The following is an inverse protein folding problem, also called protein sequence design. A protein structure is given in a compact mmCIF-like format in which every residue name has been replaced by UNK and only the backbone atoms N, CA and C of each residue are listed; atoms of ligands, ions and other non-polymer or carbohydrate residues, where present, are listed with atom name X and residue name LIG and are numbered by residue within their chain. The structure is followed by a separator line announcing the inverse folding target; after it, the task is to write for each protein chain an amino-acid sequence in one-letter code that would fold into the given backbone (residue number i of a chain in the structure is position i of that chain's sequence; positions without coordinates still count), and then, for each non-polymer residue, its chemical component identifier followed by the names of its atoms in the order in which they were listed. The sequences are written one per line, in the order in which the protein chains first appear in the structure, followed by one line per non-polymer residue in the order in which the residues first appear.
data_IF_686394968833
#
_entry.id   IF_686394968833
#
_cell.length_a   1.000
_cell.length_b   1.000
_cell.length_c   1.000
_cell.angle_alpha   90.00
_cell.angle_beta   90.00
_cell.angle_gamma   90.00
#
_symmetry.space_group_name_H-M   'P 1'
#
loop_
_entity.id
_entity.type
_entity.pdbx_description
1 polymer ?
#
# COMPACT_ATOMS: atom_id res chain seq x y z
N UNK A 1 10.30 -20.55 19.11
CA UNK A 1 9.34 -20.11 20.49
C UNK A 1 7.86 -19.43 19.64
N UNK A 2 6.71 -20.39 19.82
CA UNK A 2 5.45 -20.14 19.52
C UNK A 2 4.86 -19.05 20.80
N UNK A 3 4.54 -17.95 20.01
CA UNK A 3 3.62 -17.17 20.33
C UNK A 3 2.02 -17.22 20.61
N UNK A 4 1.42 -17.53 21.29
CA UNK A 4 -0.23 -17.71 21.76
C UNK A 4 -1.09 -16.58 21.17
N UNK A 5 -0.80 -15.99 20.63
CA UNK A 5 -1.52 -14.41 20.34
C UNK A 5 -0.44 -12.98 20.90
N UNK A 6 -1.49 -11.83 20.91
CA UNK A 6 -0.95 -10.65 21.43
C UNK A 6 -0.08 -10.94 22.16
N UNK A 7 1.02 -10.47 22.29
CA UNK A 7 1.96 -10.07 23.35
C UNK A 7 1.49 -8.74 24.44
N UNK A 8 2.24 -8.33 25.78
CA UNK A 8 1.61 -7.21 26.02
C UNK A 8 2.39 -5.99 25.83
N UNK A 9 1.57 -5.20 25.72
CA UNK A 9 2.46 -3.50 25.19
C UNK A 9 3.39 -3.20 26.08
N UNK A 10 4.61 -2.96 26.01
CA UNK A 10 5.77 -2.47 26.85
C UNK A 10 5.78 -1.29 26.54
N UNK A 11 5.07 -0.36 26.03
CA UNK A 11 4.91 0.78 25.89
C UNK A 11 4.33 1.14 26.92
N UNK A 12 3.46 0.74 27.03
CA UNK A 12 1.93 1.47 28.67
C UNK A 12 2.30 0.83 29.32
N UNK A 13 2.83 -0.82 29.53
CA UNK A 13 3.04 -1.34 30.81
C UNK A 13 4.28 -0.97 31.84
N UNK A 14 4.65 -1.15 32.87
CA UNK A 14 5.53 -0.75 33.87
C UNK A 14 6.72 -2.59 34.32
N UNK A 15 8.01 -1.82 34.18
CA UNK A 15 8.65 -2.78 33.94
C UNK A 15 8.63 -4.13 34.84
N UNK A 16 7.76 -4.00 35.82
CA UNK A 16 7.24 -5.45 36.72
C UNK A 16 6.17 -5.78 36.39
N UNK A 17 5.55 -5.50 35.71
CA UNK A 17 4.60 -6.27 34.66
C UNK A 17 4.74 -6.64 33.42
N UNK A 18 5.90 -5.97 32.93
CA UNK A 18 6.56 -6.87 32.04
C UNK A 18 7.40 -8.27 32.47
N UNK A 19 7.91 -8.22 33.24
CA UNK A 19 8.82 -9.13 33.64
C UNK A 19 7.65 -10.27 34.19
N UNK A 20 6.85 -9.79 35.00
CA UNK A 20 5.32 -10.99 35.22
C UNK A 20 4.87 -11.58 34.52
N UNK A 21 5.08 -11.30 32.65
CA UNK A 21 4.36 -11.76 31.15
C UNK A 21 5.01 -13.10 31.18
N UNK A 22 3.97 -14.14 31.69
CA UNK A 22 5.35 -15.41 31.07
C UNK A 22 5.95 -15.51 29.18
N UNK A 23 5.15 -15.10 28.53
CA UNK A 23 5.36 -14.83 27.07
C UNK A 23 6.87 -14.03 27.05
N UNK A 24 6.53 -12.95 27.88
CA UNK A 24 7.90 -11.63 27.69
C UNK A 24 9.23 -12.66 28.63
N UNK A 25 8.78 -13.22 29.68
CA UNK A 25 9.72 -14.48 30.46
C UNK A 25 10.90 -15.11 29.19
N UNK A 26 9.79 -15.70 28.68
CA UNK A 26 10.41 -16.88 27.70
C UNK A 26 11.06 -16.36 26.42
N UNK A 27 10.32 -15.19 26.13
CA UNK A 27 11.42 -14.18 24.85
C UNK A 27 12.88 -13.81 25.23
N UNK A 28 12.48 -13.01 26.92
CA UNK A 28 14.09 -12.99 27.26
C UNK A 28 15.24 -14.04 27.60
N UNK A 29 14.48 -15.39 28.15
CA UNK A 29 15.34 -16.34 28.70
C UNK A 29 16.03 -16.94 27.57
N UNK A 30 14.82 -17.26 25.88
CA UNK A 30 15.52 -17.63 24.95
C UNK A 30 16.64 -16.99 24.09
N UNK A 31 16.31 -15.40 24.10
CA UNK A 31 17.38 -14.73 23.58
C UNK A 31 18.60 -14.71 24.48
N UNK A 32 18.41 -14.71 25.94
CA UNK A 32 19.66 -15.24 26.77
C UNK A 32 20.32 -14.11 27.21
N UNK A 33 20.08 -12.43 26.67
CA UNK A 33 21.05 -11.30 27.00
C UNK A 33 20.75 -10.69 28.34
N UNK A 34 19.69 -11.05 28.83
CA UNK A 34 19.11 -10.07 29.97
C UNK A 34 18.61 -9.12 29.86
N UNK A 35 17.88 -7.96 30.59
CA UNK A 35 17.51 -7.16 30.23
C UNK A 35 17.25 -5.25 31.71
N UNK A 36 17.21 -4.55 31.09
CA UNK A 36 18.01 -3.68 31.86
C UNK A 36 19.31 -3.61 32.25
N UNK A 37 19.39 -2.84 33.11
CA UNK A 37 20.72 -2.02 33.80
C UNK A 37 21.34 -2.84 35.40
N UNK A 38 22.43 -3.30 35.20
CA UNK A 38 22.96 -3.88 36.87
C UNK A 38 23.45 -5.42 35.99
N UNK A 39 23.73 -5.80 37.88
CA UNK A 39 23.65 -7.16 37.72
C UNK A 39 22.46 -8.07 37.69
N UNK A 40 22.64 -8.91 36.28
CA UNK A 40 21.85 -9.75 35.75
C UNK A 40 21.22 -9.12 34.65
N UNK A 41 22.13 -7.76 33.91
CA UNK A 41 21.25 -6.71 33.22
C UNK A 41 21.56 -7.25 31.82
N UNK A 42 21.42 -6.49 30.55
CA UNK A 42 21.59 -6.94 29.44
C UNK A 42 23.05 -6.99 29.00
N UNK A 43 23.24 -7.90 28.53
CA UNK A 43 24.66 -8.56 27.95
C UNK A 43 24.54 -8.97 26.80
N UNK A 44 25.18 -8.43 25.66
CA UNK A 44 25.09 -9.02 24.54
C UNK A 44 26.20 -10.44 24.05
N UNK A 45 27.27 -10.48 25.04
CA UNK A 45 28.16 -11.98 24.83
C UNK A 45 27.24 -12.72 25.69
N UNK A 46 26.19 -13.02 26.01
CA UNK A 46 25.41 -14.31 26.09
C UNK A 46 24.31 -14.09 25.02
N UNK A 47 24.34 -13.36 23.78
CA UNK A 47 23.25 -13.88 23.05
C UNK A 47 23.68 -15.16 22.74
N UNK A 48 22.32 -16.52 22.44
CA UNK A 48 22.63 -17.22 21.96
C UNK A 48 22.26 -18.00 20.67
N UNK A 49 21.50 -16.24 19.65
CA UNK A 49 21.28 -16.30 18.27
C UNK A 49 22.03 -15.49 17.39
N UNK A 50 22.67 -15.69 16.66
CA UNK A 50 22.59 -14.57 15.36
C UNK A 50 21.67 -14.04 15.07
N UNK A 51 20.43 -14.70 14.74
CA UNK A 51 19.75 -13.94 13.92
C UNK A 51 18.08 -14.33 14.83
N UNK A 52 17.24 -13.38 15.42
CA UNK A 52 16.08 -13.70 16.04
C UNK A 52 15.18 -13.07 14.92
N UNK A 53 14.24 -13.62 14.55
CA UNK A 53 13.16 -13.73 12.81
C UNK A 53 11.62 -13.77 13.60
N UNK A 54 10.86 -12.88 13.48
CA UNK A 54 9.89 -12.38 13.52
C UNK A 54 8.86 -13.31 12.45
N UNK A 55 7.99 -14.27 13.00
CA UNK A 55 6.75 -14.61 12.05
C UNK A 55 5.84 -14.34 12.34
N UNK A 56 5.02 -13.69 11.61
CA UNK A 56 3.66 -13.23 12.03
C UNK A 56 2.96 -13.66 10.88
N UNK A 57 1.25 -13.67 10.82
CA UNK A 57 0.28 -14.30 9.40
C UNK A 57 0.47 -12.69 8.97
N UNK A 58 0.15 -12.85 7.34
CA UNK A 58 0.15 -11.24 6.80
C UNK A 58 -1.31 -10.74 6.88
N UNK A 59 -2.16 -10.55 7.80
CA UNK A 59 -3.25 -10.05 8.19
C UNK A 59 -2.82 -8.97 9.20
N UNK A 60 -4.25 -8.10 9.67
CA UNK A 60 -4.05 -6.68 10.87
C UNK A 60 -3.71 -7.94 11.80
N UNK A 61 -3.68 -8.92 12.42
CA UNK A 61 -3.68 -9.40 13.80
C UNK A 61 -2.24 -9.41 13.65
N UNK A 62 -1.53 -10.30 12.51
CA UNK A 62 0.28 -10.80 12.25
C UNK A 62 0.72 -9.74 12.61
N UNK A 63 0.00 -8.07 11.68
CA UNK A 63 0.60 -6.83 11.68
C UNK A 63 1.18 -6.71 13.21
N UNK A 64 0.17 -6.52 13.80
CA UNK A 64 0.17 -5.84 15.68
C UNK A 64 0.80 -6.72 16.26
N UNK A 65 0.79 -8.22 15.69
CA UNK A 65 1.53 -8.99 16.64
C UNK A 65 3.07 -8.59 16.50
N UNK A 66 3.65 -8.55 15.09
CA UNK A 66 4.46 -8.16 14.67
C UNK A 66 5.04 -6.29 15.50
N UNK A 67 4.24 -5.92 15.26
CA UNK A 67 4.75 -3.91 15.80
C UNK A 67 4.66 -4.19 17.49
N UNK A 68 3.76 -5.12 17.97
CA UNK A 68 4.28 -5.34 19.62
C UNK A 68 5.79 -6.07 19.84
N UNK A 69 6.02 -7.27 18.92
CA UNK A 69 7.08 -7.73 19.32
C UNK A 69 8.40 -6.54 18.82
N UNK A 70 7.90 -5.88 17.90
CA UNK A 70 9.29 -4.66 17.81
C UNK A 70 9.48 -3.55 18.60
N UNK A 71 8.20 -3.68 19.35
CA UNK A 71 8.10 -2.27 20.53
C UNK A 71 8.53 -2.82 21.62
N UNK A 72 8.47 -4.53 21.85
CA UNK A 72 9.89 -5.04 22.84
C UNK A 72 10.90 -5.06 23.14
N UNK A 73 11.31 -5.31 21.61
CA UNK A 73 13.01 -5.08 21.16
C UNK A 73 13.43 -3.61 21.16
N UNK A 74 12.52 -2.91 20.61
CA UNK A 74 13.37 -1.51 20.94
C UNK A 74 13.06 -0.99 22.18
N UNK A 75 12.49 -1.52 23.11
CA UNK A 75 12.51 -0.92 24.46
C UNK A 75 13.28 -1.99 25.19
N UNK A 76 13.15 -3.18 25.16
CA UNK A 76 14.46 -3.59 26.17
C UNK A 76 15.23 -4.67 25.82
N UNK A 77 15.64 -4.31 24.55
CA UNK A 77 16.71 -5.02 24.14
C UNK A 77 16.72 -4.31 22.57
N UNK A 78 16.88 -2.97 22.56
CA UNK A 78 17.80 -2.29 21.08
C UNK A 78 19.37 -2.51 20.89
N UNK A 79 19.86 -2.51 21.56
CA UNK A 79 20.82 -3.09 21.06
C UNK A 79 21.07 -4.23 20.43
N UNK A 80 20.05 -5.04 19.93
CA UNK A 80 20.13 -6.19 19.36
C UNK A 80 19.44 -6.05 17.85
N UNK A 81 18.68 -4.94 18.09
CA UNK A 81 18.54 -3.98 16.60
C UNK A 81 19.44 -3.36 16.05
N UNK A 82 20.18 -2.68 16.76
CA UNK A 82 21.20 -1.91 16.17
C UNK A 82 22.85 -2.51 15.92
N UNK A 83 23.12 -3.89 16.75
CA UNK A 83 23.72 -5.14 16.58
C UNK A 83 23.17 -5.52 15.20
N UNK A 84 21.94 -5.56 14.35
CA UNK A 84 21.60 -6.19 13.16
C UNK A 84 21.25 -7.82 13.48
N UNK A 85 20.73 -7.85 14.86
CA UNK A 85 20.31 -9.61 15.00
C UNK A 85 18.69 -9.63 15.09
N UNK A 86 17.91 -8.77 14.72
CA UNK A 86 16.55 -8.52 14.63
C UNK A 86 15.65 -8.76 13.13
N UNK A 87 15.07 -9.68 12.71
CA UNK A 87 14.46 -9.90 11.34
C UNK A 87 12.80 -9.97 11.52
N UNK A 88 12.16 -9.39 10.14
CA UNK A 88 10.80 -10.13 9.67
C UNK A 88 11.51 -11.04 8.80
N UNK A 89 9.93 -12.34 9.24
CA UNK A 89 10.29 -13.45 8.13
C UNK A 89 9.29 -12.54 7.18
N UNK A 90 9.47 -13.15 5.75
CA UNK A 90 8.45 -13.00 4.32
C UNK A 90 7.68 -14.06 4.05
N UNK A 91 6.37 -14.68 4.10
CA UNK A 91 6.18 -15.81 3.80
C UNK A 91 5.65 -15.33 2.16
N UNK A 92 5.54 -15.81 1.89
CA UNK A 92 4.41 -16.31 0.51
C UNK A 92 2.95 -15.94 0.33
N UNK A 93 2.72 -14.99 -0.50
CA UNK A 93 1.03 -14.13 -0.05
C UNK A 93 0.48 -15.39 -1.29
N UNK A 94 1.23 -15.77 -2.88
CA UNK A 94 0.62 -16.46 -3.42
C UNK A 94 1.42 -17.78 -3.69
N UNK A 95 0.93 -18.81 -3.76
CA UNK A 95 1.20 -19.81 -4.69
C UNK A 95 0.31 -20.05 -5.95
N UNK A 96 1.27 -19.94 -7.21
CA UNK A 96 0.95 -20.73 -8.31
C UNK A 96 1.35 -21.85 -9.34
N UNK A 97 0.30 -22.43 -9.51
CA UNK A 97 1.01 -23.91 -10.44
C UNK A 97 0.11 -23.71 -11.54
N UNK A 98 0.84 -23.71 -12.77
CA UNK A 98 0.55 -24.14 -13.89
C UNK A 98 1.30 -25.26 -15.25
N UNK A 99 0.69 -25.97 -15.18
CA UNK A 99 1.47 -27.53 -15.61
C UNK A 99 2.37 -28.03 -15.05
N UNK A 100 3.55 -27.75 -14.99
CA UNK A 100 4.77 -28.54 -14.45
C UNK A 100 5.26 -27.20 -13.49
N UNK A 101 5.02 -25.79 -13.91
CA UNK A 101 5.65 -25.28 -13.16
C UNK A 101 4.73 -24.91 -11.92
N UNK A 102 5.46 -24.43 -10.59
CA UNK A 102 5.03 -24.31 -9.71
C UNK A 102 6.04 -23.34 -9.03
N UNK A 103 5.36 -22.07 -8.45
CA UNK A 103 6.14 -21.04 -7.75
C UNK A 103 5.24 -19.94 -6.77
N UNK A 104 5.88 -19.64 -6.03
CA UNK A 104 5.63 -19.02 -5.28
C UNK A 104 5.90 -17.16 -5.17
N UNK A 105 4.89 -16.50 -4.67
CA UNK A 105 5.10 -15.10 -5.09
C UNK A 105 5.29 -14.21 -3.55
N UNK A 106 5.39 -13.34 -3.46
CA UNK A 106 5.40 -12.66 -1.85
C UNK A 106 4.57 -11.80 -1.52
N UNK A 107 4.51 -10.95 -3.03
CA UNK A 107 3.75 -9.55 -3.09
C UNK A 107 2.47 -9.92 -3.99
N UNK A 108 1.65 -8.73 -4.25
CA UNK A 108 0.27 -8.64 -4.83
C UNK A 108 1.34 -8.07 -6.60
N UNK A 109 2.03 -7.03 -6.34
CA UNK A 109 2.86 -6.93 -7.53
C UNK A 109 3.39 -7.84 -8.30
N UNK A 110 4.10 -8.86 -7.78
CA UNK A 110 4.96 -10.24 -8.24
C UNK A 110 3.56 -10.96 -8.70
N UNK A 111 2.38 -10.87 -8.38
CA UNK A 111 1.13 -11.66 -8.41
C UNK A 111 0.58 -11.04 -9.90
N UNK A 112 0.59 -10.03 -10.26
CA UNK A 112 0.72 -8.75 -11.37
C UNK A 112 1.15 -8.76 -12.39
N UNK A 113 3.06 -9.05 -11.61
CA UNK A 113 3.36 -9.25 -12.97
C UNK A 113 3.53 -10.78 -13.67
N UNK A 114 3.14 -11.83 -12.93
CA UNK A 114 3.33 -13.16 -13.42
C UNK A 114 1.64 -13.18 -14.09
N UNK A 115 0.89 -12.46 -13.63
CA UNK A 115 -0.35 -12.62 -14.74
C UNK A 115 0.24 -11.76 -16.54
N UNK A 116 0.72 -10.38 -16.04
CA UNK A 116 0.98 -9.78 -17.44
C UNK A 116 1.57 -10.60 -17.92
N UNK A 117 2.74 -11.39 -17.25
CA UNK A 117 3.82 -11.89 -18.18
C UNK A 117 3.19 -13.12 -19.37
N UNK A 118 2.17 -14.16 -18.11
CA UNK A 118 1.56 -15.18 -18.69
C UNK A 118 0.59 -14.73 -19.93
N UNK A 119 0.21 -13.68 -19.34
CA UNK A 119 -1.03 -12.97 -20.55
C UNK A 119 -0.48 -12.84 -22.13
N UNK A 120 0.88 -12.32 -21.52
CA UNK A 120 1.88 -11.48 -23.12
C UNK A 120 2.24 -12.87 -23.72
N UNK A 121 2.17 -14.25 -22.93
CA UNK A 121 2.77 -15.11 -23.55
C UNK A 121 1.51 -16.11 -24.24
N UNK A 122 0.62 -16.24 -23.94
CA UNK A 122 -0.28 -17.42 -24.07
C UNK A 122 -1.66 -16.15 -24.82
N UNK A 123 -1.62 -15.04 -25.14
CA UNK A 123 -2.97 -14.71 -25.36
C UNK A 123 -2.74 -13.69 -26.64
N UNK A 124 -3.61 -13.87 -27.44
CA UNK A 124 -3.41 -13.12 -28.53
C UNK A 124 -4.69 -11.79 -28.89
N UNK A 125 -4.23 -10.90 -28.89
CA UNK A 125 -5.72 -9.96 -28.49
C UNK A 125 -5.88 -9.07 -29.97
N UNK A 126 -6.92 -9.22 -31.02
CA UNK A 126 -7.05 -8.66 -31.76
C UNK A 126 -8.27 -7.35 -31.31
N UNK A 127 -8.10 -6.61 -32.22
CA UNK A 127 -9.11 -5.22 -32.21
C UNK A 127 -10.24 -5.48 -33.25
N UNK A 128 -11.15 -4.61 -33.01
CA UNK A 128 -12.29 -3.93 -33.89
C UNK A 128 -11.90 -4.24 -35.61
N UNK A 129 -10.63 -3.53 -35.86
CA UNK A 129 -10.24 -3.47 -37.29
C UNK A 129 -9.82 -4.54 -37.67
N UNK A 130 -9.30 -6.28 -37.15
CA UNK A 130 -8.54 -7.00 -37.71
C UNK A 130 -7.20 -7.15 -37.01
N UNK A 131 -6.48 -6.22 -36.64
CA UNK A 131 -5.37 -5.72 -36.45
C UNK A 131 -4.96 -6.35 -34.89
N UNK A 132 -3.76 -7.46 -34.46
CA UNK A 132 -3.34 -7.67 -33.84
C UNK A 132 -2.22 -7.20 -33.03
N UNK A 133 -2.81 -6.86 -31.64
CA UNK A 133 -1.77 -6.48 -30.52
C UNK A 133 -0.97 -7.18 -30.15
N UNK A 134 0.29 -7.70 -30.42
CA UNK A 134 1.58 -8.52 -29.94
C UNK A 134 2.58 -7.77 -29.22
N UNK A 135 3.31 -8.74 -28.87
CA UNK A 135 4.38 -8.73 -28.37
C UNK A 135 4.72 -7.40 -27.05
N UNK A 136 5.65 -6.26 -28.21
CA UNK A 136 5.53 -4.66 -27.08
C UNK A 136 4.19 -4.45 -27.39
N UNK A 137 3.90 -3.82 -28.04
CA UNK A 137 2.16 -3.16 -28.45
C UNK A 137 1.34 -3.25 -27.12
N UNK A 138 1.73 -4.47 -27.31
CA UNK A 138 -0.27 -5.32 -25.88
C UNK A 138 0.78 -5.06 -24.71
N UNK A 139 2.37 -5.03 -24.67
CA UNK A 139 2.78 -4.99 -23.27
C UNK A 139 2.79 -3.54 -22.84
N UNK A 140 2.76 -2.69 -23.99
CA UNK A 140 2.65 -1.12 -23.75
C UNK A 140 0.96 -0.90 -23.18
N UNK A 141 0.62 -1.19 -23.96
CA UNK A 141 -1.22 -1.15 -23.87
C UNK A 141 -1.35 -2.02 -22.40
N UNK A 142 -1.10 -2.81 -22.05
CA UNK A 142 -1.21 -3.61 -20.33
C UNK A 142 -0.81 -2.33 -19.46
N UNK A 143 0.43 -1.80 -19.87
CA UNK A 143 1.36 -1.13 -18.70
C UNK A 143 0.35 0.01 -18.29
N UNK A 144 0.26 1.01 -19.62
CA UNK A 144 -0.74 2.06 -19.66
C UNK A 144 -2.16 1.99 -18.93
N UNK A 145 -2.86 0.94 -19.34
CA UNK A 145 -3.94 0.71 -18.72
C UNK A 145 -3.75 -0.05 -17.08
N UNK A 146 -2.76 -0.33 -17.03
CA UNK A 146 -2.29 -0.72 -15.22
C UNK A 146 -2.31 0.36 -14.21
N UNK A 147 -1.55 1.53 -15.10
CA UNK A 147 -1.03 2.80 -14.53
C UNK A 147 -2.12 3.15 -14.36
N UNK A 148 -3.35 3.41 -15.21
CA UNK A 148 -4.34 4.29 -15.41
C UNK A 148 -5.09 3.09 -13.99
N UNK A 149 -5.63 2.57 -13.73
CA UNK A 149 -5.87 1.40 -12.30
C UNK A 149 -6.01 1.84 -11.47
N UNK A 150 -4.46 1.92 -11.09
CA UNK A 150 -3.86 2.02 -9.86
C UNK A 150 -3.97 4.21 -9.87
N UNK A 151 -3.58 4.78 -10.59
CA UNK A 151 -4.05 6.04 -10.26
C UNK A 151 -5.49 6.28 -9.95
N UNK A 152 -6.23 5.79 -10.47
CA UNK A 152 -7.88 5.72 -10.61
C UNK A 152 -8.64 5.26 -9.03
N UNK A 153 -7.70 4.47 -8.77
CA UNK A 153 -7.73 3.91 -7.80
C UNK A 153 -7.61 5.15 -6.11
N UNK A 154 -6.39 5.40 -6.46
CA UNK A 154 -6.40 6.63 -5.42
C UNK A 154 -6.94 8.24 -5.97
N UNK A 155 -7.92 7.69 -6.71
CA UNK A 155 -8.70 9.06 -6.97
C UNK A 155 -10.00 8.68 -6.41
N UNK A 156 -10.32 7.74 -6.39
CA UNK A 156 -11.44 6.64 -6.08
C UNK A 156 -11.43 6.85 -4.09
N UNK A 157 -10.17 6.70 -3.30
CA UNK A 157 -10.08 6.92 -1.94
C UNK A 157 -10.03 8.88 -2.10
N UNK A 158 -10.06 9.58 -3.22
CA UNK A 158 -10.48 11.21 -2.60
C UNK A 158 -12.13 10.94 -3.21
N UNK A 159 -12.83 10.69 -3.29
CA UNK A 159 -13.98 10.36 -3.92
C UNK A 159 -13.78 11.18 -5.49
N UNK A 160 -13.11 10.51 -6.41
CA UNK A 160 -13.48 11.18 -7.83
C UNK A 160 -13.11 10.32 -8.40
N UNK A 161 -14.12 10.49 -9.28
CA UNK A 161 -14.27 9.64 -10.45
C UNK A 161 -13.55 9.54 -11.50
N UNK A 162 -13.64 8.51 -12.71
CA UNK A 162 -13.03 8.99 -13.86
C UNK A 162 -14.27 9.36 -14.80
N UNK A 163 -15.27 9.76 -14.48
CA UNK A 163 -16.36 10.66 -14.90
C UNK A 163 -16.26 12.23 -14.78
N UNK A 164 -15.77 12.44 -13.42
CA UNK A 164 -15.51 13.67 -12.86
C UNK A 164 -14.12 14.16 -13.67
N UNK A 165 -13.54 13.29 -13.90
CA UNK A 165 -11.90 13.81 -14.79
C UNK A 165 -12.29 13.78 -16.42
N UNK A 166 -13.36 13.41 -16.75
CA UNK A 166 -13.23 13.35 -18.24
C UNK A 166 -14.62 15.33 -18.03
N UNK A 167 -15.44 15.07 -17.13
CA UNK A 167 -15.90 16.28 -16.93
C UNK A 167 -14.98 17.62 -17.24
N UNK A 168 -13.93 17.66 -16.42
CA UNK A 168 -12.60 18.48 -16.64
C UNK A 168 -11.71 18.63 -17.96
N UNK A 169 -11.72 17.68 -18.47
CA UNK A 169 -11.26 17.55 -19.57
C UNK A 169 -12.00 18.11 -20.45
N UNK A 170 -13.23 17.90 -20.35
CA UNK A 170 -14.18 18.59 -21.83
C UNK A 170 -14.08 19.75 -21.34
N UNK A 171 -13.66 20.11 -20.11
CA UNK A 171 -14.04 21.92 -20.02
C UNK A 171 -12.66 22.24 -20.64
N UNK A 172 -11.43 21.72 -20.64
CA UNK A 172 -10.30 21.97 -21.71
C UNK A 172 -8.79 22.12 -20.46
N UNK A 173 -9.10 21.77 -19.25
CA UNK A 173 -8.40 22.31 -18.11
C UNK A 173 -9.00 20.84 -17.21
N UNK A 174 -7.78 20.42 -16.35
CA UNK A 174 -7.98 19.75 -15.20
C UNK A 174 -7.18 20.70 -13.95
N UNK A 175 -7.88 19.98 -12.64
CA UNK A 175 -7.75 20.97 -11.77
C UNK A 175 -6.01 20.65 -11.07
N UNK A 176 -5.21 20.98 -10.16
CA UNK A 176 -4.33 20.63 -9.92
C UNK A 176 -4.11 20.43 -8.10
N UNK A 177 -5.07 21.67 -7.45
CA UNK A 177 -5.86 21.28 -6.31
C UNK A 177 -7.65 21.55 -5.81
N UNK A 178 -7.57 21.18 -4.82
CA UNK A 178 -8.70 20.97 -4.12
C UNK A 178 -8.49 21.39 -3.10
N UNK A 179 -9.73 22.31 -2.44
CA UNK A 179 -10.04 22.77 -1.12
C UNK A 179 -11.73 22.34 -0.61
N UNK A 180 -11.87 21.64 0.59
CA UNK A 180 -13.40 21.64 0.85
C UNK A 180 -13.83 23.34 1.40
N UNK A 181 -14.82 23.35 0.82
CA UNK A 181 -15.82 23.66 0.99
C UNK A 181 -16.71 23.92 2.52
N UNK A 182 -17.09 24.87 3.62
CA UNK A 182 -17.73 24.71 4.69
C UNK A 182 -19.24 24.73 4.69
N UNK A 183 -19.71 24.85 3.16
CA UNK A 183 -21.21 24.74 3.02
C UNK A 183 -21.28 23.50 2.08
N UNK A 184 -20.01 22.44 1.63
CA UNK A 184 -19.89 21.28 1.40
C UNK A 184 -19.49 21.25 -0.01
N UNK A 185 -18.94 20.21 -0.44
CA UNK A 185 -18.20 20.40 -2.06
C UNK A 185 -17.02 20.89 -1.97
N UNK A 186 -16.49 21.00 -2.96
CA UNK A 186 -14.80 21.59 -3.07
C UNK A 186 -14.97 23.05 -4.29
N UNK A 187 -13.75 23.73 -3.60
CA UNK A 187 -13.37 24.76 -4.92
C UNK A 187 -12.34 24.06 -5.38
N UNK A 188 -11.93 24.09 -6.14
CA UNK A 188 -11.14 23.49 -7.48
C UNK A 188 -10.12 24.70 -7.92
N UNK A 189 -8.49 24.85 -8.17
CA UNK A 189 -7.34 25.61 -8.74
C UNK A 189 -7.01 24.20 -9.54
N UNK A 190 -6.80 25.74 -10.46
CA UNK A 190 -6.07 24.68 -12.25
C UNK A 190 -5.10 25.16 -12.56
N UNK A 191 -4.16 25.95 -11.16
CA UNK A 191 -3.02 26.10 -11.86
C UNK A 191 -2.05 26.22 -10.03
N UNK A 192 -0.95 26.46 -10.22
CA UNK A 192 -0.27 26.39 -8.97
C UNK A 192 -0.27 28.45 -7.89
N UNK A 193 -0.55 29.05 -9.20
CA UNK A 193 -0.62 30.88 -8.86
C UNK A 193 -1.90 30.94 -8.46
N UNK A 194 -3.11 30.19 -9.08
CA UNK A 194 -4.82 30.39 -8.57
C UNK A 194 -4.48 29.62 -7.09
N UNK A 195 -4.20 28.63 -6.76
CA UNK A 195 -4.14 28.36 -5.59
C UNK A 195 -3.62 29.24 -4.29
N UNK A 196 -2.07 29.52 -4.50
CA UNK A 196 -1.17 30.40 -3.69
C UNK A 196 -1.93 32.02 -3.75
N UNK A 197 -2.89 32.18 -4.38
CA UNK A 197 -3.60 33.81 -4.76
C UNK A 197 -4.55 33.25 -3.60
N UNK A 198 -5.42 32.36 -3.72
CA UNK A 198 -6.38 32.63 -2.88
C UNK A 198 -5.78 32.04 -1.35
N UNK A 199 -4.71 31.05 -0.98
CA UNK A 199 -4.06 30.84 0.03
C UNK A 199 -3.99 32.29 0.72
N UNK A 200 -3.10 32.97 0.08
CA UNK A 200 -2.49 33.86 0.61
C UNK A 200 -3.60 34.93 1.35
N UNK A 201 -4.77 35.15 0.32
CA UNK A 201 -6.35 35.85 0.68
C UNK A 201 -6.65 35.53 1.90
N UNK A 202 -6.77 34.25 1.69
CA UNK A 202 -7.57 33.38 2.57
C UNK A 202 -6.56 33.30 4.76
N UNK A 203 -5.08 33.29 4.40
CA UNK A 203 -4.31 33.86 5.81
C UNK A 203 -4.99 34.76 5.89
N UNK A 204 -4.47 36.02 5.41
CA UNK A 204 -5.13 37.78 5.68
C UNK A 204 -6.34 37.69 6.10
N UNK A 205 -7.50 36.72 5.53
CA UNK A 205 -9.05 37.25 6.23
C UNK A 205 -8.96 36.30 7.76
N UNK A 206 -8.15 35.17 7.42
CA UNK A 206 -7.62 34.18 8.69
C UNK A 206 -7.14 35.20 10.08
N UNK A 207 -6.00 35.98 9.42
CA UNK A 207 -5.40 36.68 10.84
C UNK A 207 -6.55 38.11 10.99
N UNK A 208 -6.85 38.69 9.74
CA UNK A 208 -8.23 39.80 10.77
C UNK A 208 -9.08 39.22 11.60
N UNK A 209 -9.73 37.97 11.58
CA UNK A 209 -10.55 37.15 12.09
C UNK A 209 -9.82 36.86 13.59
N UNK A 210 -8.73 36.07 13.50
CA UNK A 210 -7.86 36.04 15.10
C UNK A 210 -7.69 37.30 15.69
N UNK A 211 -7.35 38.51 14.91
CA UNK A 211 -6.77 40.03 15.72
C UNK A 211 -8.20 40.19 16.01
N UNK A 212 -9.59 40.09 15.80
CA UNK A 212 -10.61 40.92 15.81
C UNK A 212 -10.85 39.82 17.66
N UNK A 213 -10.64 38.43 17.47
CA UNK A 213 -10.89 37.78 19.15
C UNK A 213 -9.83 38.28 19.80
N UNK A 214 -9.16 39.18 19.81
CA UNK A 214 -7.88 39.78 20.86
C UNK A 214 -6.35 39.05 20.44
N UNK A 215 -6.43 37.50 19.20
CA UNK A 215 -5.09 36.98 19.02
C UNK A 215 -4.19 37.63 18.71
N UNK A 216 -2.68 37.59 19.10
CA UNK A 216 -1.70 38.11 18.54
C UNK A 216 -0.88 37.29 17.08
N UNK A 217 -1.55 37.80 16.28
CA UNK A 217 -1.36 37.24 15.06
C UNK A 217 0.10 37.57 14.69
N UNK A 218 0.85 38.52 15.08
CA UNK A 218 2.10 38.64 14.40
C UNK A 218 3.23 37.02 14.62
N UNK A 219 2.78 36.44 15.88
CA UNK A 219 3.71 34.84 16.12
C UNK A 219 3.37 34.29 15.44
N UNK A 220 1.81 34.05 15.10
CA UNK A 220 1.84 32.90 13.91
C UNK A 220 2.16 32.48 12.56
N UNK A 221 2.81 31.51 12.65
CA UNK A 221 3.49 31.15 11.01
C UNK A 221 1.81 31.02 9.95
N UNK A 222 2.45 31.85 8.71
CA UNK A 222 1.20 31.97 8.03
C UNK A 222 1.47 30.40 7.21
N UNK A 223 2.31 29.53 7.08
CA UNK A 223 1.92 28.31 6.57
C UNK A 223 1.04 27.69 7.35
N UNK A 224 0.97 27.62 8.75
CA UNK A 224 0.16 26.99 9.53
C UNK A 224 -1.35 27.61 9.74
N UNK A 225 -1.64 28.85 8.75
CA UNK A 225 -3.27 29.45 8.53
C UNK A 225 -3.15 29.20 7.23
N UNK A 226 -2.86 28.51 6.59
CA UNK A 226 -2.99 28.30 5.26
C UNK A 226 -4.16 27.02 5.61
N UNK A 227 -5.40 26.95 4.31
CA UNK A 227 -6.41 26.59 4.16
C UNK A 227 -6.10 25.07 4.20
N UNK A 228 -6.85 23.97 4.36
CA UNK A 228 -6.20 22.71 4.13
C UNK A 228 -6.50 21.80 2.76
N UNK A 229 -5.60 21.72 2.05
CA UNK A 229 -5.79 21.41 0.54
C UNK A 229 -5.88 20.40 0.20
N UNK A 230 -6.11 19.63 -1.05
CA UNK A 230 -5.59 18.28 -1.48
C UNK A 230 -5.09 18.15 -3.02
N UNK A 231 -4.04 17.92 -3.19
CA UNK A 231 -3.27 17.67 -4.82
C UNK A 231 -4.23 16.65 -5.46
N UNK A 232 -3.96 17.34 -6.75
CA UNK A 232 -4.43 16.27 -8.05
C UNK A 232 -3.64 15.85 -8.62
N UNK A 233 -2.51 15.91 -8.39
CA UNK A 233 -1.28 15.39 -9.27
C UNK A 233 -1.71 14.18 -9.98
N UNK A 234 -2.87 12.96 -9.48
CA UNK A 234 -3.15 11.91 -10.29
C UNK A 234 -3.97 12.46 -11.97
N UNK A 235 -4.44 13.73 -11.84
CA UNK A 235 -4.63 13.83 -13.15
C UNK A 235 -3.73 13.72 -14.13
N UNK A 236 -2.40 14.97 -13.58
CA UNK A 236 -1.24 15.08 -14.59
C UNK A 236 -1.24 13.87 -14.88
N UNK A 237 -1.05 12.40 -14.11
CA UNK A 237 -0.63 11.46 -14.51
C UNK A 237 -1.18 10.82 -15.33
N UNK A 238 -2.76 10.94 -15.46
CA UNK A 238 -3.81 10.33 -16.66
C UNK A 238 -3.47 10.78 -17.91
N UNK A 239 -3.19 12.31 -17.99
CA UNK A 239 -3.05 12.89 -19.22
C UNK A 239 -2.39 12.28 -19.84
N UNK A 240 -1.13 11.84 -19.28
CA UNK A 240 -0.06 11.11 -19.81
C UNK A 240 -0.28 9.81 -20.43
N UNK A 241 -1.07 9.37 -19.53
CA UNK A 241 -1.34 7.91 -20.03
C UNK A 241 -2.40 8.20 -21.47
N UNK A 242 -3.44 9.41 -21.60
CA UNK A 242 -3.93 9.60 -22.34
C UNK A 242 -3.02 9.76 -23.72
N UNK A 243 -2.42 10.79 -23.75
CA UNK A 243 -1.09 10.59 -24.37
C UNK A 243 -0.78 9.60 -25.23
N UNK A 244 -0.09 8.34 -24.25
CA UNK A 244 0.46 7.13 -24.87
C UNK A 244 -0.78 6.24 -25.36
N UNK A 245 -1.76 6.25 -24.64
CA UNK A 245 -3.06 5.97 -25.40
C UNK A 245 -2.90 6.08 -27.03
N UNK A 246 -3.51 7.39 -27.22
CA UNK A 246 -3.55 7.92 -28.49
C UNK A 246 -2.02 7.48 -29.31
N UNK A 247 -1.40 7.88 -28.97
CA UNK A 247 0.06 6.97 -29.58
C UNK A 247 -0.33 5.43 -30.08
N UNK A 248 -1.12 4.37 -29.87
CA UNK A 248 -1.78 3.48 -30.18
C UNK A 248 -2.71 3.23 -30.58
N UNK A 249 -3.54 4.83 -31.01
CA UNK A 249 -4.44 4.71 -31.92
C UNK A 249 -5.82 4.66 -30.68
N UNK A 250 -5.66 5.04 -29.41
CA UNK A 250 -7.17 4.47 -28.41
C UNK A 250 -7.43 6.03 -27.63
N UNK A 251 -8.57 5.75 -27.25
CA UNK A 251 -8.45 7.47 -26.45
C UNK A 251 -9.57 6.67 -25.11
N UNK A 252 -9.65 8.00 -24.09
CA UNK A 252 -10.27 7.46 -23.05
C UNK A 252 -11.52 7.30 -22.79
N UNK A 253 -12.35 8.04 -24.47
CA UNK A 253 -14.10 7.67 -24.62
C UNK A 253 -13.97 6.25 -24.66
N UNK A 254 -13.09 5.07 -25.35
CA UNK A 254 -12.90 3.61 -24.82
C UNK A 254 -12.70 3.10 -23.64
N UNK A 255 -12.51 3.90 -22.53
CA UNK A 255 -12.19 3.53 -21.48
C UNK A 255 -12.99 2.75 -20.37
N UNK A 256 -14.23 3.69 -20.40
CA UNK A 256 -15.21 3.31 -19.53
C UNK A 256 -15.76 2.19 -19.82
N UNK A 257 -16.44 1.18 -19.08
CA UNK A 257 -16.99 -0.01 -19.28
C UNK A 257 -18.78 0.58 -20.05
N UNK A 258 -18.71 -0.34 -20.72
CA UNK A 258 -20.02 -0.44 -21.38
C UNK A 258 -21.11 -0.86 -20.41
N UNK A 259 -22.04 -0.44 -19.60
CA UNK A 259 -23.15 -1.30 -18.23
C UNK A 259 -24.22 -1.99 -19.22
N UNK A 260 -24.19 -0.78 -20.06
CA UNK A 260 -25.53 -1.27 -21.01
C UNK A 260 -25.42 -2.40 -21.97
N UNK A 261 -26.03 -3.67 -21.76
CA UNK A 261 -25.87 -4.41 -22.67
C UNK A 261 -26.57 -4.17 -24.38
N UNK A 262 -27.11 -3.72 -24.33
CA UNK A 262 -28.14 -3.26 -25.68
C UNK A 262 -26.96 -2.27 -26.69
N UNK A 263 -25.89 -1.72 -25.66
CA UNK A 263 -24.83 -0.64 -26.26
C UNK A 263 -23.24 -1.56 -26.41
N UNK A 264 -23.44 -2.70 -25.94
CA UNK A 264 -22.43 -3.91 -26.30
C UNK A 264 -22.61 -4.76 -27.85
N UNK A 265 -22.92 -3.42 -28.89
CA UNK A 265 -22.79 -4.27 -29.93
C UNK A 265 -21.77 -4.67 -31.16
N UNK A 266 -20.69 -3.91 -30.79
CA UNK A 266 -18.84 -3.80 -31.40
C UNK A 266 -18.17 -4.30 -30.87
N UNK A 267 -17.34 -5.61 -29.86
CA UNK A 267 -16.36 -5.53 -29.59
C UNK A 267 -15.25 -4.77 -30.04
N UNK A 268 -14.66 -3.99 -28.89
CA UNK A 268 -13.39 -3.27 -29.03
C UNK A 268 -12.29 -4.41 -29.07
N UNK A 269 -12.43 -5.19 -28.62
CA UNK A 269 -11.20 -6.22 -28.88
C UNK A 269 -11.90 -7.76 -28.93
N UNK A 270 -11.06 -8.43 -29.42
CA UNK A 270 -11.36 -9.86 -29.48
C UNK A 270 -9.92 -10.37 -28.04
N UNK A 271 -10.44 -10.99 -27.28
CA UNK A 271 -8.90 -11.95 -26.29
C UNK A 271 -9.20 -13.31 -26.35
N UNK A 272 -8.63 -13.91 -27.22
CA UNK A 272 -8.01 -15.28 -27.32
C UNK A 272 -6.96 -16.14 -26.52
N UNK A 273 -7.45 -17.04 -25.56
CA UNK A 273 -6.37 -17.92 -24.98
C UNK A 273 -6.21 -19.18 -25.51
N UNK A 274 -6.21 -19.27 -26.66
CA UNK A 274 -6.11 -20.69 -27.27
C UNK A 274 -7.36 -21.61 -27.32
N UNK A 275 -8.36 -21.22 -26.57
CA UNK A 275 -9.33 -22.09 -26.27
C UNK A 275 -10.54 -21.56 -26.34
N UNK A 276 -10.80 -20.69 -25.89
CA UNK A 276 -12.09 -19.15 -26.03
C UNK A 276 -11.73 -17.92 -26.67
N UNK A 277 -13.12 -17.48 -26.94
CA UNK A 277 -12.75 -15.75 -27.51
C UNK A 277 -13.34 -14.92 -26.47
N UNK A 278 -12.90 -14.08 -25.70
CA UNK A 278 -13.41 -13.34 -25.03
C UNK A 278 -13.63 -11.61 -25.69
N UNK A 279 -15.02 -11.24 -25.89
CA UNK A 279 -15.68 -9.90 -25.98
C UNK A 279 -15.24 -8.99 -25.51
N UNK A 280 -14.42 -7.89 -25.29
CA UNK A 280 -14.17 -6.64 -24.68
C UNK A 280 -14.40 -5.88 -25.49
N UNK A 281 -15.55 -4.94 -24.88
CA UNK A 281 -16.21 -3.81 -25.16
C UNK A 281 -15.43 -2.41 -24.63
N UNK A 282 -14.14 -2.14 -23.61
CA UNK A 282 -13.63 -1.00 -23.38
C UNK A 282 -12.60 -1.52 -23.24
N UNK A 283 -11.72 -0.28 -23.22
CA UNK A 283 -10.23 -0.47 -22.32
C UNK A 283 -10.16 -1.29 -20.87
N UNK A 284 -10.66 -0.63 -20.22
CA UNK A 284 -11.05 -1.19 -18.55
C UNK A 284 -11.36 -2.44 -19.11
N UNK A 285 -12.06 -2.77 -19.33
CA UNK A 285 -12.41 -4.83 -19.22
C UNK A 285 -10.96 -5.42 -20.32
N UNK A 286 -10.02 -4.78 -20.85
CA UNK A 286 -9.18 -5.29 -21.73
C UNK A 286 -8.24 -5.93 -20.54
N UNK A 287 -7.88 -5.44 -20.05
CA UNK A 287 -6.51 -5.56 -18.72
C UNK A 287 -7.10 -7.08 -18.00
N UNK A 288 -8.88 -6.62 -17.08
CA UNK A 288 -8.91 -7.88 -16.99
C UNK A 288 -8.99 -9.45 -17.53
N UNK A 289 -9.24 -9.05 -19.10
CA UNK A 289 -9.86 -9.81 -19.71
C UNK A 289 -8.67 -10.67 -19.98
N UNK A 290 -7.34 -10.34 -19.92
CA UNK A 290 -6.31 -10.65 -20.56
C UNK A 290 -5.69 -11.44 -18.97
N UNK A 291 -5.91 -10.63 -17.94
CA UNK A 291 -5.41 -11.36 -16.34
C UNK A 291 -6.17 -12.49 -16.55
N UNK A 292 -7.56 -12.82 -16.53
CA UNK A 292 -8.55 -13.91 -16.65
C UNK A 292 -8.40 -14.77 -17.36
N UNK A 293 -7.54 -14.50 -18.70
CA UNK A 293 -6.77 -15.30 -19.44
C UNK A 293 -5.78 -16.32 -19.13
N UNK A 294 -5.08 -15.37 -18.90
CA UNK A 294 -3.79 -15.57 -18.35
C UNK A 294 -4.03 -16.57 -17.21
N UNK A 295 -4.82 -16.22 -15.94
CA UNK A 295 -4.88 -17.46 -15.49
C UNK A 295 -5.65 -18.69 -15.64
N UNK A 296 -6.22 -18.78 -16.94
CA UNK A 296 -6.93 -20.28 -17.35
C UNK A 296 -6.09 -21.25 -17.34
N UNK A 297 -6.32 -22.60 -17.15
CA UNK A 297 -5.32 -23.73 -16.50
C UNK A 297 -4.35 -23.49 -15.24
N UNK A 298 -4.44 -22.69 -14.26
CA UNK A 298 -3.58 -22.19 -13.41
C UNK A 298 -4.39 -22.31 -11.72
N UNK A 299 -3.98 -22.84 -11.18
CA UNK A 299 -4.22 -23.02 -9.95
C UNK A 299 -3.61 -21.89 -8.68
N UNK A 300 -4.69 -21.06 -8.23
CA UNK A 300 -3.63 -20.00 -7.60
C UNK A 300 -4.43 -20.20 -6.44
N UNK A 301 -3.46 -20.24 -5.05
CA UNK A 301 -3.93 -20.25 -3.86
C UNK A 301 -3.33 -18.79 -3.37
N UNK A 302 -3.99 -18.41 -2.84
CA UNK A 302 -3.95 -16.64 -1.89
C UNK A 302 -3.88 -17.47 -0.52
N UNK A 303 -2.46 -17.26 0.42
CA UNK A 303 -2.51 -17.10 1.91
C UNK A 303 -2.26 -16.06 2.45
N UNK A 304 -3.78 -16.35 3.71
CA UNK A 304 -4.02 -15.09 4.71
C UNK A 304 -3.31 -15.57 6.00
N UNK A 305 -2.56 -16.51 5.57
CA UNK A 305 -1.70 -17.09 6.75
C UNK A 305 -0.97 -18.26 7.26
N UNK A 306 0.06 -18.11 7.50
CA UNK A 306 1.01 -18.98 8.11
C UNK A 306 0.51 -21.03 8.51
N UNK A 307 -0.94 -20.36 8.64
CA UNK A 307 -1.38 -21.83 9.50
C UNK A 307 -1.85 -22.49 8.08
N UNK A 308 -2.17 -21.87 7.14
CA UNK A 308 -2.88 -22.21 5.64
C UNK A 308 -1.59 -22.77 5.24
N UNK A 309 -0.25 -22.83 5.20
CA UNK A 309 0.62 -23.82 4.86
C UNK A 309 0.89 -25.37 5.62
N UNK A 310 0.95 -26.01 4.48
CA UNK A 310 1.58 -27.45 5.36
C UNK A 310 3.09 -27.37 5.87
N UNK A 311 3.75 -28.13 7.03
CA UNK A 311 5.10 -28.34 7.37
C UNK A 311 6.12 -27.91 6.28
N UNK A 312 5.47 -28.70 5.68
CA UNK A 312 6.85 -28.74 3.90
C UNK A 312 6.41 -27.44 3.47
N UNK A 313 5.69 -26.64 3.12
CA UNK A 313 5.44 -25.30 2.12
C UNK A 313 5.65 -24.40 3.20
N UNK A 314 5.64 -24.64 4.76
CA UNK A 314 6.36 -23.53 5.68
C UNK A 314 7.46 -23.41 5.54
N UNK A 315 8.54 -24.88 5.61
CA UNK A 315 10.00 -24.78 5.40
C UNK A 315 10.02 -24.20 4.23
N UNK A 316 9.99 -24.35 3.34
CA UNK A 316 10.89 -24.10 2.21
C UNK A 316 10.49 -22.96 1.57
N UNK A 317 9.85 -22.19 1.79
CA UNK A 317 9.51 -20.71 1.69
C UNK A 317 9.68 -19.94 2.44
N UNK A 318 9.52 -20.04 4.61
CA UNK A 318 9.79 -19.24 4.99
C UNK A 318 11.04 -19.40 6.12
N UNK A 319 11.21 -20.41 5.95
CA UNK A 319 12.14 -21.61 7.07
C UNK A 319 13.38 -21.94 6.80
N UNK A 320 13.05 -22.17 5.42
CA UNK A 320 14.92 -22.56 4.87
C UNK A 320 15.69 -21.64 4.73
N UNK A 321 16.61 -21.71 5.32
CA UNK A 321 18.06 -20.51 5.18
C UNK A 321 18.56 -20.02 3.79
N UNK A 322 18.44 -21.29 2.67
CA UNK A 322 19.05 -20.93 1.10
C UNK A 322 17.83 -20.53 0.72
N UNK A 323 16.61 -20.17 1.17
CA UNK A 323 15.57 -20.38 -0.24
C UNK A 323 14.40 -18.81 1.25
N UNK A 324 14.77 -18.61 2.31
CA UNK A 324 13.88 -17.74 2.99
C UNK A 324 14.27 -16.34 2.58
N UNK A 325 13.02 -15.49 2.67
CA UNK A 325 13.14 -13.85 2.34
C UNK A 325 13.38 -13.13 3.92
N UNK A 326 13.91 -12.44 4.23
CA UNK A 326 14.12 -11.38 6.00
C UNK A 326 14.11 -10.42 5.54
N UNK A 327 13.51 -9.69 6.13
CA UNK A 327 13.56 -8.43 5.94
C UNK A 327 15.07 -8.02 7.44
N UNK A 328 15.78 -7.46 7.31
CA UNK A 328 16.17 -6.61 8.69
C UNK A 328 15.97 -5.60 9.28
N UNK A 329 16.07 -5.70 10.68
CA UNK A 329 15.21 -4.41 11.25
C UNK A 329 16.43 -2.87 11.49
N UNK A 330 16.03 -2.33 11.35
CA UNK A 330 16.73 -1.32 11.32
C UNK A 330 16.63 0.12 11.90
N UNK A 331 17.10 0.97 12.80
CA UNK A 331 16.71 2.27 12.81
C UNK A 331 17.62 3.15 12.02
N UNK A 332 16.74 3.79 11.34
CA UNK A 332 17.08 4.80 10.32
C UNK A 332 17.61 5.69 11.06
N UNK A 333 16.81 6.47 11.97
CA UNK A 333 16.45 7.62 12.88
C UNK A 333 16.09 7.01 13.92
N UNK A 334 16.87 8.13 15.18
CA UNK A 334 16.25 7.51 16.20
C UNK A 334 14.96 8.42 16.86
N UNK A 335 15.49 9.69 16.19
CA UNK A 335 14.25 10.38 17.07
C UNK A 335 13.06 10.25 16.11
N UNK A 336 12.50 9.88 14.63
CA UNK A 336 11.90 9.55 14.59
C UNK A 336 11.15 8.26 14.88
N UNK A 337 11.96 7.10 14.88
CA UNK A 337 11.78 6.20 15.37
C UNK A 337 10.79 6.08 16.42
N UNK A 338 11.75 6.76 17.39
CA UNK A 338 10.88 7.15 19.06
C UNK A 338 9.52 7.44 19.06
N UNK A 339 8.81 8.51 18.22
CA UNK A 339 8.04 9.46 17.83
C UNK A 339 7.25 8.52 17.37
N UNK A 340 7.40 7.21 16.46
CA UNK A 340 6.50 6.28 15.95
C UNK A 340 5.93 5.54 16.80
N UNK A 341 7.07 5.21 17.60
CA UNK A 341 6.07 4.22 18.49
C UNK A 341 5.86 4.89 20.16
N UNK A 342 5.92 5.66 20.50
CA UNK A 342 5.58 6.77 21.12
C UNK A 342 3.90 7.17 20.81
N UNK A 343 3.64 7.46 19.86
CA UNK A 343 2.39 8.29 18.98
C UNK A 343 1.45 6.25 18.57
N UNK A 344 1.97 5.36 18.29
CA UNK A 344 1.40 4.25 17.29
C UNK A 344 1.25 3.34 18.96
N UNK A 345 2.14 3.63 19.94
CA UNK A 345 2.06 2.22 20.77
C UNK A 345 1.80 3.19 22.81
N UNK A 346 2.09 4.27 22.40
CA UNK A 346 1.86 4.93 23.49
C UNK A 346 0.35 4.83 24.20
N UNK A 347 0.14 5.44 25.66
CA UNK A 347 -0.99 5.72 26.36
C UNK A 347 -2.04 6.56 25.74
N UNK A 348 -1.22 7.72 25.10
CA UNK A 348 -2.26 8.71 24.54
C UNK A 348 -3.04 8.41 23.21
N UNK A 349 -4.50 8.66 23.35
CA UNK A 349 -5.41 8.64 22.15
C UNK A 349 -5.24 9.34 21.10
N UNK A 350 -5.38 10.35 21.26
CA UNK A 350 -5.37 11.84 20.82
C UNK A 350 -4.30 11.56 19.66
N UNK A 351 -3.13 11.89 19.52
CA UNK A 351 -1.99 11.74 18.88
C UNK A 351 -1.92 10.54 17.35
N UNK A 352 -2.45 9.60 18.44
CA UNK A 352 -2.95 8.15 17.04
C UNK A 352 -3.87 8.60 16.64
N UNK A 353 -5.48 9.07 16.75
CA UNK A 353 -5.99 9.38 15.98
C UNK A 353 -5.55 10.29 15.02
N UNK A 354 -5.16 11.59 15.12
CA UNK A 354 -4.69 12.82 14.37
C UNK A 354 -3.96 11.79 13.23
N UNK A 355 -2.83 11.32 13.52
CA UNK A 355 -2.26 10.53 12.77
C UNK A 355 -3.07 9.81 11.90
N UNK A 356 -4.17 9.09 12.25
CA UNK A 356 -4.52 8.11 11.51
C UNK A 356 -5.78 8.65 10.44
N UNK A 357 -6.11 9.97 10.85
CA UNK A 357 -7.33 11.08 10.49
C UNK A 357 -6.33 11.63 8.95
N UNK A 358 -5.44 12.41 9.46
CA UNK A 358 -4.07 12.40 8.91
C UNK A 358 -3.69 11.99 7.47
N UNK A 359 -3.29 10.46 7.85
CA UNK A 359 -2.87 9.42 6.72
C UNK A 359 -4.10 8.57 6.63
N UNK A 360 -5.52 8.93 6.34
CA UNK A 360 -6.30 7.88 6.13
C UNK A 360 -6.68 8.09 4.82
N UNK A 361 -6.01 8.87 3.62
CA UNK A 361 -5.80 8.95 2.46
C UNK A 361 -5.04 7.76 1.48
N UNK A 362 -3.87 7.72 2.40
CA UNK A 362 -2.81 7.19 2.25
C UNK A 362 -2.75 4.95 2.66
N UNK A 363 -3.71 4.93 3.41
CA UNK A 363 -4.19 3.61 3.61
C UNK A 363 -3.84 2.87 2.69
N UNK A 364 -3.46 1.64 2.24
CA UNK A 364 -3.62 0.82 1.19
C UNK A 364 -4.31 -0.64 1.70
N UNK A 365 -5.46 -1.65 1.32
CA UNK A 365 -5.44 -3.08 1.88
C UNK A 365 -5.93 -2.34 3.00
N UNK A 366 -6.97 -1.62 3.29
CA UNK A 366 -8.23 -1.95 4.41
C UNK A 366 -8.88 -3.36 4.10
N UNK A 367 -8.54 -3.94 5.13
CA UNK A 367 -9.45 -5.30 5.71
C UNK A 367 -11.03 -4.84 6.05
N UNK A 368 -11.70 -4.86 5.28
CA UNK A 368 -13.15 -3.97 5.13
C UNK A 368 -14.09 -5.47 4.88
#
# INVERSE_FOLDING_TARGET
LPLRGKILNVEKAPLVKILSSDTVRDLIAAVGTGVGEGEGGFDISKLRYHKIILMADADVDGQHISTLLLTFFYRQLRPLIESGHIYLAQPPLYKVKKGKLEQYLQTEEQMQQWLMKEGLATVTVTDNKGAKLEGQTLADMLKILRDMEDVLATLEVKNITFTDFQAFLAEGRVPVYRIPLQSGGYKYFFDEAEYRAYADEYVLEKKEELSADGVDVTTLDDESLQPEHQSLFEFGKLLACEKKLEALGYNFKQYPKVENEKERVTPLFTVNNGKTDVLVFSLAELLKAVKDAASSGATIQRYKGLGEMNPEQLWETTMDPAKRKLIQVKINDAADTEHAFTMLMGDKVEPRREFIQSHALEVKNLDI
#
